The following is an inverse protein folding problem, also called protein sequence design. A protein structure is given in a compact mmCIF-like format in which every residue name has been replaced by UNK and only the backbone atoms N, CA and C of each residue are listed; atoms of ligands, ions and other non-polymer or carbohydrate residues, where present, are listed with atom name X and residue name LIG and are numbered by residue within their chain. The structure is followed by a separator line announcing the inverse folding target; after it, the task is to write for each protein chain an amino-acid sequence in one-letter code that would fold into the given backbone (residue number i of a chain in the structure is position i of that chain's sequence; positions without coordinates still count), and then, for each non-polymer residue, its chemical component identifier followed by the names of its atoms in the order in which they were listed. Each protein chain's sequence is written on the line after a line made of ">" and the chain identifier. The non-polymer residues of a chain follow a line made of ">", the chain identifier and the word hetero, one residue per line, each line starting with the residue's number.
data_IF_070226728994
#
_entry.id   IF_070226728994
#
_cell.length_a   1.000
_cell.length_b   1.000
_cell.length_c   1.000
_cell.angle_alpha   90.00
_cell.angle_beta   90.00
_cell.angle_gamma   90.00
#
_symmetry.space_group_name_H-M   'P 1'
#
loop_
_entity.id
_entity.type
_entity.pdbx_description
1 polymer ?
#
# COMPACT_ATOMS: atom_id res chain seq x y z
N UNK A 1 -23.53 23.38 -27.38
CA UNK A 1 -23.63 22.98 -25.34
C UNK A 1 -22.34 22.12 -25.80
N UNK A 2 -21.93 22.24 -25.01
CA UNK A 2 -20.35 21.70 -24.78
C UNK A 2 -20.35 20.62 -23.31
N UNK A 3 -20.15 19.51 -22.97
CA UNK A 3 -20.44 18.38 -22.16
C UNK A 3 -19.43 19.12 -20.90
N UNK A 4 -19.46 18.98 -19.61
CA UNK A 4 -18.77 18.99 -18.49
C UNK A 4 -18.89 17.88 -17.67
N UNK A 5 -17.55 17.39 -17.02
CA UNK A 5 -17.49 16.17 -16.08
C UNK A 5 -18.33 16.33 -14.67
N UNK A 6 -18.94 15.90 -14.05
CA UNK A 6 -19.43 15.60 -12.44
C UNK A 6 -18.49 15.50 -11.94
N UNK A 7 -18.72 16.04 -10.26
CA UNK A 7 -17.71 15.85 -9.37
C UNK A 7 -16.76 14.15 -9.56
N UNK A 8 -17.81 13.65 -9.68
CA UNK A 8 -17.19 12.03 -9.79
C UNK A 8 -16.82 11.76 -10.87
N UNK A 9 -17.01 11.95 -12.10
CA UNK A 9 -16.19 12.48 -13.52
C UNK A 9 -14.98 13.17 -13.32
N UNK A 10 -14.96 14.12 -12.58
CA UNK A 10 -13.31 14.85 -12.38
C UNK A 10 -12.44 13.56 -11.76
N UNK A 11 -12.90 12.92 -10.67
CA UNK A 11 -11.99 12.17 -9.80
C UNK A 11 -11.54 10.85 -11.07
N UNK A 12 -11.63 10.87 -12.10
CA UNK A 12 -11.17 9.84 -13.28
C UNK A 12 -9.98 10.62 -13.77
N UNK A 13 -10.14 12.00 -13.75
CA UNK A 13 -8.79 12.88 -14.23
C UNK A 13 -7.96 12.75 -13.65
N UNK A 14 -6.65 12.29 -14.60
CA UNK A 14 -5.19 12.11 -13.37
C UNK A 14 -4.55 12.91 -12.61
N UNK A 15 -4.94 14.31 -13.26
CA UNK A 15 -4.22 15.65 -12.58
C UNK A 15 -5.41 16.11 -11.50
N UNK A 16 -6.61 15.41 -11.41
CA UNK A 16 -7.51 16.01 -10.28
C UNK A 16 -6.96 15.80 -8.48
N UNK A 17 -7.17 17.08 -8.04
CA UNK A 17 -7.16 16.89 -6.39
C UNK A 17 -7.95 15.44 -6.00
N UNK A 18 -7.37 14.39 -5.04
CA UNK A 18 -7.67 13.23 -5.13
C UNK A 18 -8.38 12.05 -6.31
N UNK A 19 -7.71 12.55 -7.20
CA UNK A 19 -7.57 11.16 -8.76
C UNK A 19 -7.78 9.93 -7.76
N UNK A 20 -8.56 8.91 -8.69
CA UNK A 20 -8.96 7.53 -8.44
C UNK A 20 -8.59 7.07 -10.02
N UNK A 21 -7.51 8.00 -11.10
CA UNK A 21 -7.90 7.23 -12.09
C UNK A 21 -6.85 6.09 -12.35
N UNK A 22 -5.97 5.61 -11.91
CA UNK A 22 -4.93 4.53 -11.95
C UNK A 22 -6.03 3.47 -11.29
N UNK A 23 -6.36 4.07 -10.41
CA UNK A 23 -7.49 2.99 -9.16
C UNK A 23 -8.38 2.28 -10.62
N UNK A 24 -9.13 3.48 -11.09
CA UNK A 24 -10.20 2.93 -11.77
C UNK A 24 -9.80 2.36 -13.03
N UNK A 25 -8.25 2.34 -13.83
CA UNK A 25 -7.90 1.58 -14.52
C UNK A 25 -7.53 -0.04 -14.19
N UNK A 26 -6.68 -0.18 -13.13
CA UNK A 26 -6.42 -1.33 -12.19
C UNK A 26 -7.53 -1.94 -11.85
N UNK A 27 -8.87 -1.36 -11.61
CA UNK A 27 -10.02 -2.49 -10.87
C UNK A 27 -11.05 -2.42 -12.38
N UNK A 28 -10.78 -1.57 -13.58
CA UNK A 28 -11.34 -2.23 -14.96
C UNK A 28 -10.71 -2.62 -15.81
N UNK A 29 -9.54 -3.28 -15.53
CA UNK A 29 -8.37 -3.86 -16.26
C UNK A 29 -8.52 -5.60 -15.74
N UNK A 30 -6.87 -5.69 -15.46
CA UNK A 30 -6.83 -6.93 -15.07
C UNK A 30 -7.69 -7.38 -13.74
N UNK A 31 -7.51 -6.85 -12.65
CA UNK A 31 -9.12 -6.90 -11.36
C UNK A 31 -10.25 -7.48 -11.66
N UNK A 32 -10.79 -6.85 -12.98
CA UNK A 32 -12.05 -7.42 -13.51
C UNK A 32 -11.96 -8.57 -14.30
N UNK A 33 -11.05 -8.63 -14.66
CA UNK A 33 -10.71 -10.54 -15.73
C UNK A 33 -10.77 -11.32 -14.26
N UNK A 34 -9.73 -10.85 -13.47
CA UNK A 34 -9.71 -12.15 -12.66
C UNK A 34 -10.69 -12.48 -10.99
N UNK A 35 -11.72 -11.30 -11.03
CA UNK A 35 -12.86 -11.21 -10.62
C UNK A 35 -13.65 -12.26 -11.28
N UNK A 36 -14.08 -12.01 -12.91
CA UNK A 36 -14.67 -13.05 -13.55
C UNK A 36 -14.57 -14.41 -13.94
N UNK A 37 -13.35 -14.83 -13.16
CA UNK A 37 -13.24 -16.42 -12.79
C UNK A 37 -12.84 -16.75 -10.88
N UNK A 38 -13.66 -15.90 -10.42
CA UNK A 38 -13.42 -16.03 -8.83
C UNK A 38 -14.37 -17.38 -8.21
N UNK A 39 -15.25 -17.92 -9.16
CA UNK A 39 -15.78 -19.05 -8.87
C UNK A 39 -14.92 -20.26 -8.89
N UNK A 40 -13.67 -20.21 -9.59
CA UNK A 40 -12.80 -21.45 -9.82
C UNK A 40 -11.89 -20.97 -8.92
N UNK A 41 -11.48 -19.93 -8.57
CA UNK A 41 -10.94 -19.76 -7.31
C UNK A 41 -11.04 -20.37 -5.98
N UNK A 42 -12.35 -19.92 -5.85
CA UNK A 42 -13.30 -20.23 -4.63
C UNK A 42 -13.28 -22.02 -4.64
N UNK A 43 -13.24 -22.78 -5.89
CA UNK A 43 -13.43 -24.44 -6.22
C UNK A 43 -12.07 -24.64 -5.53
N UNK A 44 -11.14 -24.14 -5.93
CA UNK A 44 -9.45 -24.75 -6.03
C UNK A 44 -8.72 -24.28 -5.10
N UNK A 45 -9.17 -23.30 -4.51
CA UNK A 45 -7.85 -22.86 -3.75
C UNK A 45 -6.83 -22.22 -4.47
N UNK A 46 -6.96 -21.99 -5.53
CA UNK A 46 -5.51 -21.89 -6.40
C UNK A 46 -6.02 -20.27 -6.89
N UNK A 47 -5.42 -19.04 -6.58
CA UNK A 47 -5.39 -17.91 -7.47
C UNK A 47 -5.31 -17.97 -9.29
N UNK A 48 -6.02 -16.65 -9.97
CA UNK A 48 -5.95 -16.59 -11.10
C UNK A 48 -4.39 -16.35 -11.66
N UNK A 49 -3.42 -15.94 -10.95
CA UNK A 49 -2.10 -16.06 -11.49
C UNK A 49 -1.38 -17.42 -10.94
N UNK A 50 -1.52 -18.03 -10.05
CA UNK A 50 -1.19 -19.29 -10.15
C UNK A 50 -1.55 -20.37 -11.33
N UNK A 51 -3.17 -19.97 -11.56
CA UNK A 51 -3.94 -20.89 -12.40
C UNK A 51 -3.43 -20.58 -13.77
N UNK A 52 -2.95 -19.49 -14.16
CA UNK A 52 -2.87 -19.13 -15.31
C UNK A 52 -1.48 -18.73 -15.93
N UNK A 53 -0.25 -18.90 -15.13
CA UNK A 53 0.77 -18.58 -14.81
C UNK A 53 2.05 -19.43 -14.02
N UNK A 54 1.29 -20.19 -13.10
CA UNK A 54 2.39 -20.87 -12.31
C UNK A 54 3.17 -19.82 -11.51
N UNK A 55 2.46 -19.05 -11.03
CA UNK A 55 3.69 -17.75 -10.08
C UNK A 55 2.56 -16.95 -9.28
N UNK A 56 2.56 -16.59 -8.46
CA UNK A 56 2.33 -15.42 -7.43
C UNK A 56 1.72 -14.53 -8.19
N UNK A 57 0.82 -13.79 -7.48
CA UNK A 57 0.10 -12.65 -8.04
C UNK A 57 1.32 -11.49 -8.03
N UNK A 58 2.04 -11.07 -7.14
CA UNK A 58 3.12 -10.25 -7.07
C UNK A 58 4.24 -10.18 -8.14
N UNK A 59 4.77 -11.75 -8.18
CA UNK A 59 5.69 -12.10 -9.31
C UNK A 59 5.40 -11.64 -10.98
N UNK A 60 3.81 -12.44 -11.14
CA UNK A 60 3.08 -11.92 -12.29
C UNK A 60 2.73 -10.28 -12.71
N UNK A 61 2.80 -9.88 -11.48
CA UNK A 61 2.28 -8.19 -11.54
C UNK A 61 4.00 -8.00 -12.43
N UNK A 62 5.30 -8.04 -11.36
CA UNK A 62 6.19 -7.65 -11.57
C UNK A 62 7.30 -8.14 -12.95
N UNK A 63 6.36 -9.00 -13.83
CA UNK A 63 6.61 -9.45 -15.78
C UNK A 63 5.68 -8.01 -16.39
N UNK A 64 4.67 -7.73 -16.01
CA UNK A 64 4.17 -6.36 -16.86
C UNK A 64 4.50 -4.97 -16.40
N UNK A 65 5.55 -4.60 -16.88
CA UNK A 65 5.83 -2.81 -16.31
C UNK A 65 4.52 -2.03 -16.53
N UNK A 66 3.97 -2.01 -17.35
CA UNK A 66 2.37 -1.55 -17.66
C UNK A 66 1.50 -1.62 -16.44
N UNK A 67 1.07 -2.96 -16.41
CA UNK A 67 0.61 -3.41 -15.14
C UNK A 67 0.95 -2.98 -13.44
N UNK A 68 1.92 -3.19 -13.61
CA UNK A 68 3.16 -2.85 -12.40
C UNK A 68 3.00 -0.92 -12.37
N UNK A 69 2.94 -0.42 -13.09
CA UNK A 69 2.84 1.33 -12.99
C UNK A 69 1.27 1.36 -12.43
N UNK A 70 0.69 1.28 -13.04
CA UNK A 70 -1.22 1.07 -12.85
C UNK A 70 -0.88 0.96 -11.55
N UNK A 71 -0.90 -0.53 -11.45
CA UNK A 71 -0.96 -1.03 -9.46
C UNK A 71 -0.12 0.04 -8.64
N UNK A 72 1.29 0.52 -8.79
CA UNK A 72 1.85 1.27 -7.58
C UNK A 72 1.10 2.59 -7.96
N UNK A 73 0.71 3.20 -8.86
CA UNK A 73 -0.19 4.75 -8.75
C UNK A 73 -1.45 4.25 -8.02
N UNK A 74 -1.85 3.63 -8.57
CA UNK A 74 -3.55 3.07 -7.35
C UNK A 74 -3.44 3.08 -6.21
N UNK A 75 -2.18 2.21 -5.77
CA UNK A 75 -2.03 1.86 -4.47
C UNK A 75 -1.60 3.50 -3.43
N UNK A 76 -0.88 4.39 -4.55
CA UNK A 76 -1.05 5.84 -3.94
C UNK A 76 -2.37 6.62 -3.82
N UNK A 77 -2.47 6.24 -4.64
CA UNK A 77 -4.26 7.22 -4.86
C UNK A 77 -5.18 6.75 -3.66
N UNK A 78 -5.10 5.27 -3.13
CA UNK A 78 -5.54 4.99 -1.97
C UNK A 78 -5.37 5.46 -0.93
N UNK A 79 -3.94 5.35 -0.34
CA UNK A 79 -3.40 5.85 0.64
C UNK A 79 -3.58 7.24 0.51
N UNK A 80 -3.03 8.06 -0.13
CA UNK A 80 -3.83 9.53 -0.14
C UNK A 80 -5.05 9.86 0.13
N UNK A 81 -5.68 9.21 0.37
CA UNK A 81 -7.06 9.09 0.99
C UNK A 81 -7.46 8.92 2.07
N UNK A 82 -6.60 7.37 2.58
CA UNK A 82 -6.38 7.28 4.07
C UNK A 82 -5.37 7.45 4.54
N UNK A 83 -4.32 8.69 4.15
CA UNK A 83 -3.25 9.28 4.77
C UNK A 83 -3.73 10.22 6.30
N UNK A 84 -4.36 10.95 5.76
CA UNK A 84 -5.31 12.35 6.62
C UNK A 84 -6.05 11.52 7.75
N UNK A 85 -6.69 10.28 7.74
CA UNK A 85 -7.34 9.84 8.97
C UNK A 85 -6.37 8.63 9.48
N UNK A 86 -5.35 8.31 8.92
CA UNK A 86 -4.32 7.63 9.37
C UNK A 86 -3.86 8.35 10.66
N UNK A 87 -2.87 9.49 9.69
CA UNK A 87 -1.61 10.15 10.56
C UNK A 87 -2.46 11.17 11.57
N UNK A 88 -3.87 11.43 11.90
CA UNK A 88 -4.53 12.05 13.03
C UNK A 88 -4.11 11.00 14.19
N UNK A 89 -4.55 9.85 14.00
CA UNK A 89 -4.57 8.65 15.28
C UNK A 89 -3.48 8.65 15.96
N UNK A 90 -2.38 8.98 15.27
CA UNK A 90 -0.42 9.31 16.04
C UNK A 90 -0.17 10.44 16.57
N UNK A 91 0.11 10.28 17.25
CA UNK A 91 1.08 11.51 18.37
C UNK A 91 2.97 11.25 17.15
N UNK A 92 3.11 12.24 17.00
CA UNK A 92 4.11 12.36 16.38
C UNK A 92 5.54 13.55 16.75
N UNK A 93 4.82 14.44 17.78
CA UNK A 93 6.15 15.52 18.48
C UNK A 93 7.28 14.19 18.94
N UNK A 94 7.23 13.13 19.64
CA UNK A 94 8.37 12.89 20.19
C UNK A 94 9.25 12.04 19.14
N UNK A 95 8.75 11.90 18.08
CA UNK A 95 8.83 10.84 16.92
C UNK A 95 10.38 11.71 16.24
N UNK A 96 11.47 11.28 15.66
CA UNK A 96 12.52 11.44 15.12
C UNK A 96 13.23 10.74 14.31
N UNK A 97 12.67 9.30 14.03
CA UNK A 97 13.40 8.81 12.69
C UNK A 97 11.93 7.69 12.81
N UNK A 98 11.61 7.38 11.66
CA UNK A 98 10.61 7.03 10.94
C UNK A 98 10.85 5.86 9.81
N UNK A 99 10.33 4.62 9.87
CA UNK A 99 10.53 3.63 8.55
C UNK A 99 9.33 3.42 8.30
N UNK A 100 9.26 3.20 7.01
CA UNK A 100 8.04 2.91 6.01
C UNK A 100 8.21 1.67 5.64
N UNK A 101 7.81 0.15 6.00
CA UNK A 101 8.16 -1.08 5.18
C UNK A 101 7.63 -1.17 4.32
N UNK A 102 7.31 -1.51 2.86
CA UNK A 102 6.48 -1.78 2.10
C UNK A 102 6.04 -0.39 1.92
N UNK A 103 6.67 0.73 1.80
CA UNK A 103 6.04 2.20 1.59
C UNK A 103 5.63 2.38 0.43
N UNK A 104 6.15 1.48 -0.80
CA UNK A 104 5.71 1.94 -1.94
C UNK A 104 6.65 3.43 -2.59
N UNK A 105 5.73 4.33 -3.34
CA UNK A 105 6.22 5.34 -3.27
C UNK A 105 6.29 6.08 -2.22
N UNK A 106 6.33 6.07 -0.99
CA UNK A 106 6.15 6.85 -0.03
C UNK A 106 5.07 7.73 0.32
N UNK A 107 3.87 7.80 0.30
CA UNK A 107 2.89 8.51 -0.11
C UNK A 107 2.34 8.67 1.72
N UNK A 108 2.59 7.46 2.41
CA UNK A 108 1.97 7.55 3.75
C UNK A 108 3.26 8.31 4.42
N UNK A 109 4.30 7.71 4.38
CA UNK A 109 5.73 8.25 4.79
C UNK A 109 5.72 9.92 4.34
N UNK A 110 5.84 10.25 3.50
CA UNK A 110 5.53 11.92 3.11
C UNK A 110 4.24 12.48 4.37
N UNK A 111 2.88 12.28 3.72
CA UNK A 111 2.03 12.82 4.67
C UNK A 111 2.10 12.24 6.15
N UNK A 112 3.09 11.85 7.12
CA UNK A 112 3.65 11.67 8.04
C UNK A 112 4.58 12.37 8.54
N UNK A 113 5.30 12.79 7.73
CA UNK A 113 6.77 13.75 7.86
C UNK A 113 6.29 15.04 7.58
N UNK A 114 5.07 15.28 6.55
CA UNK A 114 4.70 16.48 6.99
C UNK A 114 3.91 17.15 8.38
N UNK A 115 3.70 16.15 9.18
CA UNK A 115 3.12 16.68 10.19
C UNK A 115 3.81 16.18 11.56
N UNK A 116 5.16 15.86 11.40
CA UNK A 116 6.37 15.56 12.25
C UNK A 116 7.58 16.63 11.54
N UNK A 117 7.46 17.53 11.37
CA UNK A 117 8.66 18.84 11.40
C UNK A 117 9.83 18.32 11.23
N UNK A 118 10.21 17.61 12.26
CA UNK A 118 11.85 17.39 12.95
C UNK A 118 11.88 16.00 13.17
N UNK A 119 11.72 14.85 11.96
CA UNK A 119 11.76 13.70 11.74
C UNK A 119 12.26 13.19 10.73
N UNK A 120 13.06 12.17 10.24
CA UNK A 120 13.54 11.77 9.33
C UNK A 120 13.01 10.66 8.96
N UNK A 121 12.50 10.21 7.50
CA UNK A 121 12.31 8.77 7.37
C UNK A 121 13.29 8.70 6.62
N UNK A 122 13.09 7.12 6.26
CA UNK A 122 13.01 5.51 5.72
C UNK A 122 12.32 5.59 5.28
N UNK A 123 12.20 5.55 3.66
CA UNK A 123 11.34 4.48 2.77
C UNK A 123 12.18 3.16 2.39
N UNK A 124 11.53 2.34 2.54
CA UNK A 124 11.92 0.96 2.37
C UNK A 124 10.90 -0.08 1.78
N UNK A 125 11.28 -0.34 0.67
CA UNK A 125 11.03 -1.70 -0.08
C UNK A 125 11.61 -1.90 -1.48
N UNK A 126 10.85 -2.97 -2.25
CA UNK A 126 11.87 -4.05 -3.46
C UNK A 126 11.79 -2.45 -4.37
N UNK A 127 13.22 -2.28 -5.09
CA UNK A 127 13.29 -1.66 -6.22
C UNK A 127 12.45 -0.93 -7.18
N UNK A 128 11.55 -2.00 -7.70
CA UNK A 128 10.21 -1.81 -8.56
C UNK A 128 9.35 -1.07 -7.98
N UNK A 129 8.77 -1.03 -6.77
CA UNK A 129 7.88 -0.44 -5.88
C UNK A 129 8.64 1.00 -5.59
N UNK A 130 9.65 1.22 -5.28
CA UNK A 130 10.21 2.64 -5.05
C UNK A 130 10.20 3.15 -6.42
N UNK A 131 9.86 3.12 -7.65
CA UNK A 131 10.34 3.71 -8.80
C UNK A 131 9.20 4.62 -8.75
N UNK A 132 9.37 5.73 -9.28
CA UNK A 132 8.97 7.17 -8.50
C UNK A 132 8.74 7.68 -7.65
N UNK A 133 8.96 6.70 -6.32
CA UNK A 133 9.68 7.86 -5.29
C UNK A 133 9.95 9.00 -4.77
N UNK A 134 11.13 9.27 -5.89
CA UNK A 134 12.16 10.34 -5.27
C UNK A 134 10.93 11.67 -5.76
N UNK A 135 10.65 11.59 -6.84
CA UNK A 135 9.90 12.45 -7.41
C UNK A 135 8.59 12.76 -6.74
N UNK A 136 8.24 11.52 -6.45
CA UNK A 136 6.99 11.80 -5.40
C UNK A 136 7.06 12.59 -4.21
N UNK A 137 8.20 12.13 -3.08
CA UNK A 137 8.98 12.64 -2.14
C UNK A 137 9.04 14.42 -1.99
N UNK A 138 9.58 14.83 -3.30
CA UNK A 138 10.10 16.34 -3.96
C UNK A 138 8.62 16.57 -3.95
N UNK A 139 8.01 16.40 -4.68
CA UNK A 139 6.24 16.89 -4.98
C UNK A 139 5.75 17.34 -3.09
N UNK A 140 5.83 16.04 -2.51
CA UNK A 140 5.29 16.34 -1.24
C UNK A 140 5.95 17.25 -0.40
N UNK A 141 7.37 18.06 -0.48
CA UNK A 141 8.28 18.54 -0.13
C UNK A 141 8.99 18.09 1.18
N UNK A 142 8.95 17.13 1.35
CA UNK A 142 9.99 15.89 2.49
C UNK A 142 11.25 15.09 1.71
N UNK A 143 11.46 15.11 0.78
CA UNK A 143 12.40 14.50 0.30
C UNK A 143 13.89 15.07 1.07
N UNK A 144 14.39 15.90 1.51
CA UNK A 144 15.55 16.12 1.79
C UNK A 144 15.48 15.41 3.37
N UNK A 145 14.54 15.19 3.82
CA UNK A 145 14.52 14.72 4.74
C UNK A 145 14.05 12.92 4.68
N UNK A 146 14.16 12.28 3.71
CA UNK A 146 13.98 11.30 3.35
C UNK A 146 15.22 10.59 2.64
N UNK A 147 15.26 9.12 3.31
CA UNK A 147 16.26 8.15 2.32
C UNK A 147 15.38 7.06 2.16
N UNK A 148 16.03 6.49 0.43
CA UNK A 148 15.08 5.68 0.44
C UNK A 148 15.78 4.26 -0.01
N UNK A 149 15.65 3.04 0.37
CA UNK A 149 16.31 2.07 0.83
C UNK A 149 15.71 0.97 0.32
N UNK A 150 16.02 0.02 -0.86
CA UNK A 150 15.69 -0.80 -1.53
C UNK A 150 16.66 -2.37 -0.88
N UNK A 151 15.10 -2.86 -0.84
CA UNK A 151 15.56 -4.08 -0.24
C UNK A 151 14.54 -5.57 0.39
N UNK A 152 14.27 -6.50 0.96
CA UNK A 152 13.34 -6.94 1.11
C UNK A 152 13.25 -7.70 2.51
N UNK A 153 11.76 -7.25 3.06
CA UNK A 153 11.68 -7.58 4.43
C UNK A 153 11.31 -8.84 4.68
N UNK A 154 11.76 -9.51 3.94
CA UNK A 154 11.93 -10.53 5.02
C UNK A 154 13.31 -11.28 5.13
N UNK A 155 14.19 -10.35 4.37
CA UNK A 155 15.98 -10.52 4.62
C UNK A 155 16.17 -9.89 5.60
N UNK A 156 15.38 -7.98 5.53
CA UNK A 156 16.23 -7.64 6.96
C UNK A 156 15.18 -6.06 6.76
N UNK A 157 14.94 -5.01 7.70
CA UNK A 157 14.10 -4.10 7.68
C UNK A 157 15.41 -2.94 8.52
N UNK A 158 15.41 -2.17 8.21
CA UNK A 158 16.39 -0.84 8.48
C UNK A 158 16.02 -0.59 9.92
N UNK A 159 17.32 -0.34 10.78
CA UNK A 159 17.52 -0.32 12.10
C UNK A 159 17.44 1.30 12.63
N UNK A 160 17.13 1.23 13.57
CA UNK A 160 17.13 2.37 14.96
C UNK A 160 16.09 3.95 14.45
N UNK A 161 15.19 3.25 13.90
CA UNK A 161 13.56 4.16 14.13
C UNK A 161 13.32 4.49 15.33
N UNK A 162 12.55 5.44 15.85
CA UNK A 162 11.25 5.35 16.86
C UNK A 162 9.83 5.07 16.56
N UNK A 163 9.52 4.69 15.91
CA UNK A 163 8.13 4.43 14.53
C UNK A 163 8.58 3.77 13.41
N UNK A 164 8.18 2.48 12.92
CA UNK A 164 7.37 1.90 12.17
C UNK A 164 6.67 1.76 11.43
N UNK A 165 6.44 1.65 10.44
CA UNK A 165 5.01 1.89 9.55
C UNK A 165 5.07 0.32 8.98
N UNK A 166 3.59 -0.20 8.81
CA UNK A 166 3.24 -1.62 8.05
C UNK A 166 1.52 -1.31 7.64
N UNK A 167 1.62 -0.95 6.70
CA UNK A 167 0.44 -0.54 5.88
C UNK A 167 0.03 -1.52 5.05
N UNK A 168 -0.92 -2.46 4.95
CA UNK A 168 -1.01 -2.90 3.79
C UNK A 168 -0.61 -3.97 3.19
N UNK A 169 0.63 -3.87 3.59
CA UNK A 169 1.73 -5.73 3.80
C UNK A 169 1.12 -6.93 4.08
N UNK A 170 0.61 -7.41 5.74
CA UNK A 170 0.31 -8.65 5.53
C UNK A 170 -0.62 -9.01 5.38
N UNK A 171 -1.44 -8.63 4.87
CA UNK A 171 -2.97 -9.20 4.19
C UNK A 171 -2.72 -9.81 2.96
N UNK A 172 -1.09 -10.01 2.20
CA UNK A 172 -0.98 -10.32 0.88
C UNK A 172 -0.10 -12.03 1.41
N UNK A 173 0.52 -12.12 2.54
CA UNK A 173 0.88 -12.99 3.11
C UNK A 173 0.37 -14.17 4.02
N UNK A 174 0.56 -15.57 4.19
CA UNK A 174 0.29 -16.44 4.92
C UNK A 174 0.60 -16.21 6.45
N UNK A 175 -0.02 -17.23 7.65
CA UNK A 175 0.88 -16.61 8.83
C UNK A 175 2.04 -16.78 9.24
N UNK A 176 2.55 -18.03 8.29
CA UNK A 176 4.17 -18.09 8.40
C UNK A 176 5.08 -16.77 8.43
N UNK A 177 4.69 -16.72 7.28
CA UNK A 177 5.58 -15.52 6.14
C UNK A 177 5.24 -14.12 6.86
N UNK A 178 3.68 -13.63 7.53
CA UNK A 178 3.66 -12.93 8.56
C UNK A 178 4.50 -12.70 9.57
N UNK A 179 4.92 -14.24 10.51
CA UNK A 179 5.27 -13.74 11.58
C UNK A 179 7.04 -13.83 11.10
N UNK A 180 7.59 -13.92 9.89
CA UNK A 180 8.60 -13.89 9.24
C UNK A 180 9.09 -11.94 9.12
N UNK A 181 8.36 -11.70 8.77
CA UNK A 181 8.06 -10.13 8.62
C UNK A 181 8.11 -9.54 10.27
N UNK A 182 7.23 -9.76 10.71
CA UNK A 182 6.95 -9.33 12.11
C UNK A 182 8.39 -9.56 13.29
N UNK A 183 8.82 -10.52 12.61
CA UNK A 183 10.22 -10.94 13.06
C UNK A 183 11.41 -10.04 13.16
N UNK A 184 11.46 -9.73 12.02
CA UNK A 184 12.25 -8.91 11.08
C UNK A 184 12.04 -7.47 11.58
N UNK A 185 10.77 -6.83 11.65
CA UNK A 185 10.56 -5.59 12.58
C UNK A 185 10.92 -5.51 13.81
N UNK A 186 10.62 -6.67 14.35
CA UNK A 186 11.17 -6.54 15.93
C UNK A 186 12.71 -6.84 16.22
N UNK A 187 13.52 -7.94 15.42
CA UNK A 187 14.84 -7.59 15.30
C UNK A 187 15.77 -6.13 14.93
N UNK A 188 14.93 -5.01 14.38
CA UNK A 188 15.46 -3.75 13.76
C UNK A 188 15.21 -2.93 14.62
N UNK A 189 13.88 -2.86 15.37
CA UNK A 189 13.25 -2.09 16.13
C UNK A 189 14.23 -1.80 17.98
N UNK A 190 14.65 -0.60 18.01
CA UNK A 190 14.98 -0.38 19.42
C UNK A 190 13.94 -0.85 20.61
N UNK A 191 14.10 -1.13 22.16
CA UNK A 191 13.52 -1.30 22.78
C UNK A 191 12.03 -0.65 23.33
N UNK A 192 12.47 0.95 22.64
CA UNK A 192 11.42 1.79 23.33
C UNK A 192 10.42 2.21 21.64
N UNK A 193 11.00 1.76 20.33
CA UNK A 193 10.34 1.93 19.18
C UNK A 193 9.18 1.66 19.24
N UNK A 194 7.76 1.75 17.98
CA UNK A 194 6.35 1.20 17.97
C UNK A 194 6.55 1.10 17.20
N UNK A 195 5.92 -0.55 16.61
CA UNK A 195 5.56 -1.16 14.79
C UNK A 195 4.40 -0.47 14.79
N UNK A 196 3.57 0.50 14.24
CA UNK A 196 2.02 0.78 13.60
C UNK A 196 1.44 -0.47 12.26
N UNK A 197 1.05 -1.17 12.37
CA UNK A 197 0.30 -2.14 11.56
C UNK A 197 -1.11 -1.36 11.14
N UNK A 198 -1.28 -1.30 9.98
CA UNK A 198 -2.21 -0.26 9.45
C UNK A 198 -2.73 -1.32 8.49
N UNK A 199 -4.09 -1.94 8.81
CA UNK A 199 -4.68 -2.67 8.05
C UNK A 199 -6.34 -2.92 8.04
N UNK A 200 -7.16 -3.12 7.05
CA UNK A 200 -8.20 -3.35 6.85
C UNK A 200 -8.28 -4.55 7.79
N UNK A 201 -9.56 -4.46 8.75
CA UNK A 201 -10.19 -5.83 9.68
C UNK A 201 -11.47 -5.97 9.01
N UNK A 202 -11.68 -7.13 8.91
CA UNK A 202 -12.62 -7.67 8.54
C UNK A 202 -13.35 -8.24 9.93
N UNK A 203 -14.45 -8.08 9.59
CA UNK A 203 -15.27 -8.31 10.89
C UNK A 203 -15.90 -10.07 11.09
N UNK A 204 -16.29 -10.57 12.04
CA UNK A 204 -15.80 -11.68 12.11
C UNK A 204 -17.39 -12.14 11.48
N UNK A 205 -18.70 -11.32 12.18
CA UNK A 205 -19.92 -12.08 11.11
C UNK A 205 -20.07 -10.21 9.82
N UNK A 206 -20.30 -10.57 8.41
CA UNK A 206 -20.40 -9.58 7.50
C UNK A 206 -21.81 -8.91 8.10
N UNK A 207 -21.90 -7.73 7.80
CA UNK A 207 -22.90 -7.05 7.74
C UNK A 207 -23.23 -6.78 6.34
N UNK A 208 -24.58 -6.38 6.03
CA UNK A 208 -24.75 -6.02 4.66
C UNK A 208 -24.74 -4.55 4.30
N UNK A 209 -24.04 -3.78 5.23
CA UNK A 209 -24.25 -2.06 4.91
C UNK A 209 -22.81 -2.06 3.75
N UNK A 210 -22.76 -0.94 3.48
CA UNK A 210 -21.60 -0.23 2.27
C UNK A 210 -20.46 -0.63 2.55
N UNK A 211 -19.81 -0.94 3.82
CA UNK A 211 -18.76 -0.91 4.06
C UNK A 211 -18.32 -2.27 4.09
N UNK A 212 -19.06 -3.04 4.62
CA UNK A 212 -19.12 -4.42 4.61
C UNK A 212 -18.55 -5.35 3.40
N UNK A 213 -19.52 -5.05 2.27
CA UNK A 213 -19.50 -4.96 0.89
C UNK A 213 -18.11 -4.77 0.13
N UNK A 214 -17.43 -3.35 0.90
CA UNK A 214 -16.49 -3.04 0.39
C UNK A 214 -14.97 -3.94 1.02
N UNK A 215 -15.22 -4.24 2.47
CA UNK A 215 -14.14 -5.14 3.01
C UNK A 215 -13.77 -6.57 2.70
N UNK A 216 -15.68 -7.22 2.17
CA UNK A 216 -15.73 -8.92 1.55
C UNK A 216 -15.01 -8.61 -0.34
N UNK A 217 -15.50 -7.38 -0.77
CA UNK A 217 -14.75 -7.29 -1.69
C UNK A 217 -12.95 -7.33 -2.02
N UNK A 218 -12.52 -6.64 -0.95
CA UNK A 218 -10.89 -6.56 -1.21
C UNK A 218 -10.64 -8.04 -0.27
N UNK A 219 -11.24 -8.68 0.61
CA UNK A 219 -10.87 -10.02 1.01
C UNK A 219 -11.13 -11.10 -0.38
N UNK A 220 -12.07 -10.93 -1.20
CA UNK A 220 -12.13 -12.10 -2.07
C UNK A 220 -11.09 -11.27 -3.23
N UNK A 221 -10.50 -10.30 -3.72
CA UNK A 221 -9.36 -10.10 -3.95
C UNK A 221 -7.98 -10.69 -3.78
N UNK A 222 -7.99 -10.91 -2.38
CA UNK A 222 -6.27 -11.92 -2.11
C UNK A 222 -6.80 -13.25 -2.57
N UNK A 223 -7.59 -13.61 -2.72
CA UNK A 223 -7.82 -15.09 -3.82
C UNK A 223 -7.13 -14.89 -4.92
#
# INVERSE_FOLDING_TARGET
>A
RGWRLTQKGQLLCREAPGSLHHWALHAGGGLWQRLGELPEAVRTGASWAERHHGVGGYERLASDAQACTVFHHAMVELTRQAAPAIVALFELKAVRCIVDIGGGQGELLGAVLQQAPAARGVLHDQATALEGAAERLERIGVAARCRIEAGDFFVSVPTGADLYLLKSVLHNWDDESCRRILSQCAAAMPPRARLLVIERLRPELPGHGPRDREVARTDLNML
#
